data_IF_812214834154
#
_entry.id   IF_812214834154
#
_cell.length_a   1.000
_cell.length_b   1.000
_cell.length_c   1.000
_cell.angle_alpha   90.00
_cell.angle_beta   90.00
_cell.angle_gamma   90.00
#
_symmetry.space_group_name_H-M   'P 1'
#
loop_
_entity.id
_entity.type
_entity.pdbx_description
1 polymer ?
#
# COMPACT_ATOMS: atom_id res chain seq x y z
N UNK A 1 -2.01 -5.31 -12.66
CA UNK A 1 -1.58 -4.14 -13.52
C UNK A 1 -0.90 -5.03 -14.47
N UNK A 2 0.30 -5.38 -14.45
CA UNK A 2 1.39 -6.64 -15.93
C UNK A 2 0.10 -7.53 -15.72
N UNK A 3 -0.38 -8.41 -15.33
CA UNK A 3 -1.12 -9.30 -15.72
C UNK A 3 -2.50 -8.61 -16.77
N UNK A 4 -2.63 -7.50 -16.39
CA UNK A 4 -3.91 -6.82 -17.47
C UNK A 4 -3.55 -6.14 -18.25
N UNK A 5 -2.55 -5.50 -18.70
CA UNK A 5 -1.66 -5.17 -19.54
C UNK A 5 -1.03 -6.34 -21.00
N UNK A 6 -0.38 -7.42 -20.27
CA UNK A 6 0.48 -8.25 -20.74
C UNK A 6 2.20 -7.68 -20.95
N UNK A 7 2.31 -6.33 -19.84
CA UNK A 7 3.53 -5.93 -20.48
C UNK A 7 4.08 -5.16 -18.84
N UNK A 8 5.48 -5.57 -18.84
CA UNK A 8 5.85 -5.38 -17.40
C UNK A 8 5.74 -3.97 -17.04
N UNK A 9 5.62 -3.46 -15.67
CA UNK A 9 5.52 -2.26 -14.92
C UNK A 9 6.30 -1.39 -15.41
N UNK A 10 7.42 -1.20 -15.81
CA UNK A 10 8.59 -0.43 -16.66
C UNK A 10 8.08 -0.08 -18.10
N UNK A 11 7.61 -1.38 -18.82
CA UNK A 11 7.21 -1.13 -20.51
C UNK A 11 5.75 -0.38 -20.41
N UNK A 12 5.14 -0.39 -19.48
CA UNK A 12 3.46 -0.23 -18.85
C UNK A 12 3.45 1.28 -19.00
N UNK A 13 4.81 1.97 -17.61
CA UNK A 13 5.55 3.66 -18.24
C UNK A 13 6.21 4.23 -19.60
N UNK A 14 6.71 3.29 -20.28
CA UNK A 14 7.23 3.81 -20.95
C UNK A 14 6.65 4.36 -22.54
N UNK A 15 5.33 3.17 -22.54
CA UNK A 15 4.28 2.86 -23.83
C UNK A 15 3.18 3.91 -23.36
N UNK A 16 3.06 4.11 -21.93
CA UNK A 16 1.18 5.18 -21.55
C UNK A 16 1.72 6.29 -20.80
N UNK A 17 3.11 5.81 -20.47
CA UNK A 17 3.50 7.08 -19.09
C UNK A 17 2.61 6.74 -17.87
N UNK A 18 2.61 8.24 -16.85
CA UNK A 18 2.22 8.05 -15.29
C UNK A 18 0.76 8.02 -15.17
N UNK A 19 0.19 9.00 -16.27
CA UNK A 19 -1.08 9.15 -15.71
C UNK A 19 -2.33 8.23 -16.48
N UNK A 20 -1.98 7.68 -17.73
CA UNK A 20 -2.61 5.84 -17.96
C UNK A 20 -2.34 4.81 -16.97
N UNK A 21 -1.09 4.45 -16.05
CA UNK A 21 -0.34 3.93 -15.28
C UNK A 21 -1.94 4.02 -14.33
N UNK A 22 -1.71 5.27 -13.47
CA UNK A 22 -2.65 5.65 -12.40
C UNK A 22 -4.29 5.34 -13.07
N UNK A 23 -4.50 5.86 -14.20
CA UNK A 23 -5.95 5.49 -14.22
C UNK A 23 -5.61 3.78 -13.83
N UNK A 24 -5.05 3.02 -15.09
CA UNK A 24 -5.43 1.87 -14.67
C UNK A 24 -5.26 1.11 -13.03
N UNK A 25 -4.23 1.78 -12.80
CA UNK A 25 -4.46 1.08 -11.11
C UNK A 25 -6.26 1.52 -10.47
N UNK A 26 -6.47 2.36 -10.19
CA UNK A 26 -7.66 2.70 -10.25
C UNK A 26 -8.95 2.27 -10.84
N UNK A 27 -8.64 1.45 -11.71
CA UNK A 27 -9.77 0.96 -12.48
C UNK A 27 -9.57 -0.73 -12.01
N UNK A 28 -8.46 -1.11 -11.15
CA UNK A 28 -8.24 -2.44 -11.25
C UNK A 28 -8.87 -2.25 -9.25
N UNK A 29 -7.98 -1.42 -8.89
CA UNK A 29 -8.78 -1.34 -7.48
C UNK A 29 -10.12 -1.31 -7.07
N UNK A 30 -10.83 -0.70 -7.54
CA UNK A 30 -12.37 -0.68 -8.02
C UNK A 30 -12.79 -1.80 -8.39
N UNK A 31 -12.40 -2.35 -9.35
CA UNK A 31 -12.90 -3.95 -9.74
C UNK A 31 -12.65 -5.08 -8.45
N UNK A 32 -11.43 -4.77 -7.70
CA UNK A 32 -10.98 -5.82 -6.71
C UNK A 32 -11.79 -5.20 -5.39
N UNK A 33 -11.95 -4.35 -5.12
CA UNK A 33 -12.56 -3.77 -3.95
C UNK A 33 -14.20 -4.48 -4.04
N UNK A 34 -14.77 -4.02 -5.12
CA UNK A 34 -16.30 -4.85 -5.22
C UNK A 34 -16.44 -5.60 -5.74
N UNK A 35 -14.98 -6.52 -5.77
CA UNK A 35 -15.12 -8.13 -5.62
C UNK A 35 -15.11 -9.28 -4.64
N UNK A 36 -15.17 -10.38 -4.71
CA UNK A 36 -15.25 -11.45 -3.92
C UNK A 36 -14.56 -11.03 -2.56
N UNK A 37 -14.32 -11.39 -0.96
CA UNK A 37 -13.46 -11.20 0.17
C UNK A 37 -12.47 -12.13 -0.47
N UNK A 38 -11.03 -11.30 -0.14
CA UNK A 38 -9.91 -11.53 -0.30
C UNK A 38 -8.92 -10.73 0.51
N UNK A 39 -7.94 -10.94 0.63
CA UNK A 39 -6.58 -9.91 1.24
C UNK A 39 -5.66 -9.25 -0.18
N UNK A 40 -5.97 -8.03 -0.47
CA UNK A 40 -5.30 -7.64 -1.46
C UNK A 40 -4.36 -6.56 -0.83
N UNK A 41 -3.48 -7.00 -1.40
CA UNK A 41 -1.70 -6.08 -1.31
C UNK A 41 -1.79 -4.90 -2.11
N UNK A 42 -2.08 -3.56 -1.77
CA UNK A 42 -2.07 -2.90 -2.76
C UNK A 42 -0.53 -2.11 -3.57
N UNK A 43 -0.09 -1.30 -4.52
CA UNK A 43 1.15 -0.57 -4.59
C UNK A 43 0.77 0.73 -3.86
N UNK A 44 2.32 0.98 -3.61
CA UNK A 44 2.02 2.00 -2.47
C UNK A 44 1.05 3.51 -2.84
N UNK A 45 1.60 3.92 -4.33
CA UNK A 45 0.71 4.91 -4.68
C UNK A 45 -1.22 4.71 -5.24
N UNK A 46 -0.96 3.60 -4.88
CA UNK A 46 -2.85 2.91 -5.11
C UNK A 46 -3.90 3.63 -4.13
N UNK A 47 -3.21 3.94 -2.54
CA UNK A 47 -3.81 4.32 -1.91
C UNK A 47 -3.87 5.87 -1.85
N UNK A 48 -2.67 6.04 -2.47
CA UNK A 48 -3.04 8.08 -2.26
C UNK A 48 -3.96 8.53 -3.37
N UNK A 49 -4.56 7.75 -4.20
CA UNK A 49 -5.84 8.26 -4.79
C UNK A 49 -7.25 8.30 -4.13
N UNK A 50 -7.83 9.16 -4.13
CA UNK A 50 -9.00 9.51 -3.26
C UNK A 50 -10.21 8.67 -3.48
N UNK A 51 -10.28 8.36 -4.97
CA UNK A 51 -11.21 7.48 -5.02
C UNK A 51 -11.21 5.96 -4.46
N UNK A 52 -9.44 5.52 -4.65
CA UNK A 52 -9.21 4.16 -4.11
C UNK A 52 -9.56 4.14 -2.44
N UNK A 53 -9.11 5.71 -1.95
CA UNK A 53 -9.30 5.07 -0.58
C UNK A 53 -11.01 5.47 0.25
N UNK A 54 -11.87 6.36 -0.80
CA UNK A 54 -13.31 6.03 -0.99
C UNK A 54 -13.82 4.58 -0.52
N UNK A 55 -13.42 3.93 -2.13
CA UNK A 55 -14.00 2.75 -1.89
C UNK A 55 -13.61 1.77 -1.03
N UNK A 56 -12.29 1.61 -0.76
CA UNK A 56 -11.54 1.36 0.76
C UNK A 56 -12.17 1.05 1.85
N UNK A 57 -12.56 2.44 2.48
CA UNK A 57 -13.43 2.51 3.56
C UNK A 57 -15.06 2.28 2.99
N UNK A 58 -15.35 1.90 2.05
CA UNK A 58 -16.93 1.29 2.28
C UNK A 58 -16.64 -0.16 2.24
N UNK A 59 -15.59 -0.58 1.47
CA UNK A 59 -15.73 -2.13 0.97
C UNK A 59 -14.87 -3.57 1.67
N UNK A 60 -13.50 -2.26 2.34
CA UNK A 60 -12.65 -3.44 3.33
C UNK A 60 -12.24 -2.43 4.45
N UNK A 61 -11.53 -3.36 5.45
CA UNK A 61 -10.64 -3.05 6.56
C UNK A 61 -9.28 -2.63 6.06
N UNK A 62 -9.12 -1.45 5.90
CA UNK A 62 -7.72 -1.04 5.83
C UNK A 62 -6.51 -1.39 6.46
N UNK A 63 -5.77 -1.71 6.30
CA UNK A 63 -4.13 -1.98 7.10
C UNK A 63 -3.35 -1.50 6.61
N UNK A 64 -2.50 -0.30 7.28
CA UNK A 64 -1.45 0.39 6.97
C UNK A 64 -0.17 -0.45 7.80
N UNK A 65 1.05 -0.67 6.92
CA UNK A 65 1.69 -1.23 7.34
C UNK A 65 3.03 -0.10 7.33
N UNK A 66 2.98 0.17 8.77
CA UNK A 66 4.20 1.81 8.82
C UNK A 66 5.44 1.11 9.16
N UNK A 67 6.47 1.66 8.90
CA UNK A 67 7.94 1.72 8.58
C UNK A 67 8.75 2.86 9.07
N UNK A 68 9.66 2.83 9.70
CA UNK A 68 10.62 4.09 9.71
C UNK A 68 11.64 3.97 8.50
N UNK A 69 12.27 5.44 8.28
CA UNK A 69 13.18 4.78 6.75
C UNK A 69 14.01 4.78 6.96
N UNK A 70 14.31 3.97 8.07
CA UNK A 70 16.11 2.82 8.04
C UNK A 70 15.32 1.55 7.55
N UNK A 71 14.28 1.19 8.32
CA UNK A 71 14.08 -0.13 7.88
C UNK A 71 13.74 -0.51 6.19
N UNK A 72 12.49 1.12 5.69
CA UNK A 72 11.74 1.27 4.48
C UNK A 72 13.11 1.12 3.29
N UNK A 73 14.66 1.39 3.76
CA UNK A 73 15.88 1.67 3.31
C UNK A 73 16.14 0.53 2.91
N UNK A 74 16.52 -0.62 4.41
CA UNK A 74 16.99 -1.56 4.31
C UNK A 74 16.62 -2.53 3.26
N UNK A 75 14.88 -2.53 3.45
CA UNK A 75 14.29 -3.52 2.53
C UNK A 75 14.38 -3.10 1.00
N UNK A 76 14.22 -1.69 0.65
CA UNK A 76 14.44 -1.40 -1.20
C UNK A 76 16.11 -1.39 -1.44
N UNK A 77 17.21 -0.83 -0.40
CA UNK A 77 18.19 -0.79 -1.73
C UNK A 77 18.44 -2.32 -2.31
N UNK A 78 19.41 -1.80 -3.46
CA UNK A 78 19.42 -2.86 -4.63
C UNK A 78 18.30 -3.89 -5.28
N UNK A 79 17.24 -3.46 -5.25
CA UNK A 79 15.85 -4.53 -5.64
C UNK A 79 15.42 -3.36 -7.16
N UNK A 80 16.06 -3.87 -8.29
CA UNK A 80 15.92 -3.62 -9.40
C UNK A 80 14.50 -3.13 -10.28
N UNK A 81 13.58 -4.09 -9.56
CA UNK A 81 12.24 -4.01 -9.90
C UNK A 81 11.22 -2.93 -9.70
N UNK A 82 11.77 -2.10 -8.83
CA UNK A 82 10.88 -0.49 -8.17
C UNK A 82 11.54 0.67 -8.98
N UNK A 83 10.62 0.84 -10.40
CA UNK A 83 10.65 1.95 -10.87
C UNK A 83 10.63 3.37 -10.78
N UNK A 84 9.97 3.40 -9.50
CA UNK A 84 9.85 5.12 -8.57
C UNK A 84 11.39 4.88 -7.65
N UNK A 85 11.95 3.96 -7.46
CA UNK A 85 13.05 3.83 -6.81
C UNK A 85 14.34 3.69 -7.41
N UNK A 86 14.29 3.41 -8.68
CA UNK A 86 15.42 3.84 -9.36
C UNK A 86 16.69 5.32 -9.40
N UNK A 87 17.12 5.30 -8.43
CA UNK A 87 17.94 6.12 -8.38
C UNK A 87 19.65 5.63 -7.84
N UNK A 88 20.51 6.33 -7.84
CA UNK A 88 21.76 6.12 -6.61
C UNK A 88 21.00 5.73 -5.26
N UNK A 89 22.32 4.85 -4.38
CA UNK A 89 22.32 4.45 -3.28
C UNK A 89 21.72 5.94 -2.07
N UNK A 90 22.67 6.90 -2.78
CA UNK A 90 22.96 7.81 -2.27
C UNK A 90 21.64 8.47 -1.98
N UNK A 91 20.46 8.38 -2.76
CA UNK A 91 19.82 9.05 -3.32
C UNK A 91 18.07 8.51 -2.70
N UNK A 92 18.40 7.27 -2.33
CA UNK A 92 17.40 6.28 -1.92
C UNK A 92 16.84 7.11 -0.47
N UNK A 93 17.24 6.89 0.61
CA UNK A 93 16.75 7.61 1.64
C UNK A 93 15.63 8.93 1.71
N UNK A 94 16.81 9.70 1.15
CA UNK A 94 16.42 11.40 0.33
C UNK A 94 14.60 10.73 -0.51
N UNK A 95 14.93 10.08 -1.10
CA UNK A 95 13.71 9.79 -1.92
C UNK A 95 12.58 9.29 -1.32
N UNK A 96 12.85 7.96 -0.36
CA UNK A 96 11.65 7.47 0.59
C UNK A 96 11.57 8.64 1.54
N UNK A 97 12.42 9.54 2.01
CA UNK A 97 11.77 10.48 2.98
C UNK A 97 10.64 12.01 2.45
N UNK A 98 10.66 11.76 1.23
CA UNK A 98 9.92 12.78 0.26
C UNK A 98 8.84 11.68 0.18
N UNK A 99 8.46 10.30 -0.24
CA UNK A 99 7.32 9.39 -0.20
C UNK A 99 6.80 9.31 1.15
N UNK A 100 7.41 9.54 2.17
CA UNK A 100 6.95 9.50 4.10
C UNK A 100 6.60 10.88 4.00
N UNK A 101 7.02 12.27 3.36
CA UNK A 101 6.24 13.24 3.85
C UNK A 101 4.77 13.34 3.43
N UNK A 102 4.89 12.93 1.39
CA UNK A 102 3.86 13.25 0.82
C UNK A 102 2.93 11.97 1.17
N UNK A 103 3.13 10.98 1.41
CA UNK A 103 1.85 9.42 0.97
C UNK A 103 1.76 9.30 2.48
N UNK A 104 2.35 9.78 3.77
CA UNK A 104 1.97 9.16 5.33
C UNK A 104 0.70 10.06 5.34
N UNK A 105 0.32 10.98 5.06
CA UNK A 105 -0.72 11.60 5.15
C UNK A 105 -1.91 11.03 4.66
N UNK A 106 -1.99 10.52 3.45
CA UNK A 106 -3.04 9.25 2.89
C UNK A 106 -3.07 8.03 3.65
N UNK A 107 -1.80 7.20 4.08
CA UNK A 107 -1.63 6.04 4.84
C UNK A 107 -2.48 6.34 6.03
N UNK A 108 -2.40 7.10 6.76
CA UNK A 108 -2.70 7.63 8.31
C UNK A 108 -4.42 7.25 8.37
N UNK A 109 -4.78 6.89 6.90
CA UNK A 109 -6.73 7.49 6.52
C UNK A 109 -6.95 5.60 7.07
N UNK A 110 -5.89 4.90 6.89
CA UNK A 110 -6.78 3.80 7.44
C UNK A 110 -6.71 3.11 8.37
N UNK A 111 -7.87 2.34 8.78
CA UNK A 111 -8.81 1.42 9.78
C UNK A 111 -7.76 1.60 10.83
N UNK A 112 -6.83 0.59 10.57
CA UNK A 112 -5.74 0.08 11.20
C UNK A 112 -4.37 0.31 10.84
N UNK A 113 -3.61 0.50 12.04
CA UNK A 113 -2.30 0.99 11.74
C UNK A 113 -1.26 -0.01 12.66
N UNK A 114 -0.34 -0.66 11.61
CA UNK A 114 0.23 -1.94 12.34
C UNK A 114 2.19 -1.48 12.25
N UNK A 115 2.62 -0.83 13.39
CA UNK A 115 4.20 -0.80 13.09
C UNK A 115 5.01 -1.93 12.78
N UNK A 116 5.94 -1.93 11.73
CA UNK A 116 6.63 -2.98 11.26
C UNK A 116 7.96 -2.50 11.49
N UNK A 117 9.05 -3.73 11.84
CA UNK A 117 10.14 -3.14 12.21
C UNK A 117 11.56 -4.48 11.64
N UNK A 118 12.50 -4.02 11.90
CA UNK A 118 13.30 -5.30 10.92
C UNK A 118 13.46 -6.41 12.37
N UNK A 119 12.20 -7.60 11.98
CA UNK A 119 12.09 -8.64 12.30
C UNK A 119 12.00 -9.95 11.71
N UNK A 120 11.33 -11.03 12.35
CA UNK A 120 11.04 -12.16 11.63
C UNK A 120 9.37 -12.07 10.94
N UNK A 121 8.90 -12.22 9.85
CA UNK A 121 7.59 -11.57 9.25
C UNK A 121 6.17 -11.98 10.31
N UNK A 122 6.75 -13.36 10.87
CA UNK A 122 5.85 -14.00 11.44
C UNK A 122 4.92 -13.18 12.76
N UNK A 123 6.29 -12.20 13.29
CA UNK A 123 5.72 -11.46 14.31
C UNK A 123 4.87 -10.00 13.88
N UNK A 124 5.39 -9.89 12.82
CA UNK A 124 4.52 -8.69 11.95
C UNK A 124 3.17 -9.42 11.48
N UNK A 125 3.25 -10.55 11.12
CA UNK A 125 2.20 -10.82 10.77
C UNK A 125 0.63 -11.42 12.38
N UNK A 126 1.61 -11.82 13.06
CA UNK A 126 0.41 -11.81 14.54
C UNK A 126 0.04 -10.76 14.79
N UNK A 127 0.58 -9.70 14.73
CA UNK A 127 0.67 -8.21 15.46
C UNK A 127 -0.82 -7.77 14.21
N UNK A 128 -0.98 -8.31 12.85
CA UNK A 128 -1.66 -7.48 12.17
C UNK A 128 -3.09 -8.44 12.63
N UNK A 129 -2.95 -9.61 12.84
CA UNK A 129 -4.17 -10.35 13.05
C UNK A 129 -4.42 -10.26 13.77
N UNK A 130 -3.93 -9.84 15.28
CA UNK A 130 -4.52 -9.36 16.44
C UNK A 130 -5.04 -7.73 16.35
N UNK A 131 -4.04 -6.96 15.40
CA UNK A 131 -5.30 -5.57 15.21
C UNK A 131 -6.35 -5.48 14.69
N UNK A 132 -6.63 -6.73 13.75
CA UNK A 132 -7.68 -6.79 12.41
C UNK A 132 -8.76 -7.63 13.88
N UNK A 133 -8.44 -8.48 14.40
CA UNK A 133 -9.55 -9.05 15.91
C UNK A 133 -9.91 -7.63 16.55
N UNK A 134 -8.95 -7.07 16.98
CA UNK A 134 -9.48 -6.14 18.19
C UNK A 134 -10.27 -5.20 17.39
N UNK A 135 -9.98 -4.43 16.05
CA UNK A 135 -10.92 -3.80 15.63
C UNK A 135 -12.34 -4.21 15.20
N UNK A 136 -12.33 -5.23 15.03
CA UNK A 136 -13.72 -6.36 14.83
C UNK A 136 -14.84 -6.14 16.22
N UNK A 137 -14.05 -6.27 17.22
CA UNK A 137 -14.73 -6.97 18.51
C UNK A 137 -15.25 -4.85 18.94
N UNK A 138 -14.30 -4.23 18.56
CA UNK A 138 -14.74 -2.47 18.60
C UNK A 138 -16.10 -2.35 17.97
N UNK A 139 -16.46 -2.63 16.64
CA UNK A 139 -17.12 -2.55 15.18
C UNK A 139 -18.48 -3.07 16.00
N UNK A 140 -18.11 -4.84 16.30
CA UNK A 140 -19.57 -5.06 16.71
C UNK A 140 -20.30 -4.61 18.20
N UNK A 141 -19.46 -4.33 19.04
CA UNK A 141 -19.54 -3.17 20.69
C UNK A 141 -20.11 -2.01 20.00
N UNK A 142 -20.02 -1.06 18.89
CA UNK A 142 -20.65 -0.09 18.29
C UNK A 142 -21.81 -0.14 17.93
N UNK A 143 -21.79 -1.34 16.81
CA UNK A 143 -23.36 -1.55 16.24
C UNK A 143 -24.40 -2.16 17.16
N UNK A 144 -24.08 -2.46 18.17
CA UNK A 144 -25.18 -3.10 19.22
C UNK A 144 -25.71 -2.28 20.36
N UNK A 145 -25.01 -0.76 20.42
CA UNK A 145 -25.74 0.31 21.10
C UNK A 145 -26.27 1.20 20.31
#
# INVERSE_FOLDING_TARGET
IEKASGLSVIDVFKCFGLEEYRAGEERIMKRLLSGSPCVLASGGGAFVAEQTRFLAKEHAITVWLKADIDVLYHRTTGRKRRPFLQCSDSKIKNKLQTYIDEEYPYYSQADIVVETKNEAVENTVERVFQSIRDYLKKEVAQNEK
#
